data_IF_175354670151
#
_entry.id   IF_175354670151
#
_cell.length_a   1.000
_cell.length_b   1.000
_cell.length_c   1.000
_cell.angle_alpha   90.00
_cell.angle_beta   90.00
_cell.angle_gamma   90.00
#
_symmetry.space_group_name_H-M   'P 1'
#
loop_
_entity.id
_entity.type
_entity.pdbx_description
1 polymer ?
#
# COMPACT_ATOMS: atom_id res chain seq x y z
N UNK A 1 -13.14 -6.87 -3.91
CA UNK A 1 -12.00 -5.99 -3.99
C UNK A 1 -13.09 -5.08 -2.62
N UNK A 2 -11.91 -4.80 -1.35
CA UNK A 2 -12.21 -4.16 -0.42
C UNK A 2 -12.59 -2.63 -0.61
N UNK A 3 -13.29 -2.40 -0.02
CA UNK A 3 -14.17 -0.72 -0.05
C UNK A 3 -12.81 0.32 -0.06
N UNK A 4 -11.72 0.13 0.58
CA UNK A 4 -10.64 1.37 0.90
C UNK A 4 -10.00 1.32 -0.55
N UNK A 5 -9.19 0.08 -1.07
CA UNK A 5 -8.99 -0.05 -2.46
C UNK A 5 -8.81 0.50 -3.42
N UNK A 6 -10.43 0.33 -3.59
CA UNK A 6 -11.48 0.84 -4.72
C UNK A 6 -11.28 2.62 -4.54
N UNK A 7 -11.24 3.26 -3.47
CA UNK A 7 -11.61 4.33 -3.20
C UNK A 7 -10.09 5.10 -3.42
N UNK A 8 -8.93 4.51 -3.04
CA UNK A 8 -7.84 4.94 -3.66
C UNK A 8 -7.33 4.69 -5.06
N UNK A 9 -7.98 3.41 -5.86
CA UNK A 9 -7.53 3.30 -6.89
C UNK A 9 -8.82 4.66 -7.79
N UNK A 10 -9.68 4.78 -7.10
CA UNK A 10 -10.88 6.10 -7.97
C UNK A 10 -9.87 7.29 -8.24
N UNK A 11 -9.11 7.68 -6.88
CA UNK A 11 -9.10 8.98 -5.78
C UNK A 11 -7.66 9.05 -5.23
N UNK A 12 -6.28 8.83 -6.37
CA UNK A 12 -5.30 9.05 -5.51
C UNK A 12 -4.77 10.01 -5.50
N UNK A 13 -5.37 11.03 -5.75
CA UNK A 13 -4.86 12.48 -5.33
C UNK A 13 -5.42 12.76 -4.01
N UNK A 14 -6.23 11.80 -3.19
CA UNK A 14 -7.24 11.89 -1.92
C UNK A 14 -6.26 12.07 -0.99
N UNK A 15 -6.83 12.56 -0.04
CA UNK A 15 -5.62 13.34 1.54
C UNK A 15 -5.72 11.77 2.21
N UNK A 16 -4.40 10.87 1.70
CA UNK A 16 -4.65 9.62 2.36
C UNK A 16 -3.24 10.28 3.45
N UNK A 17 -3.40 9.14 4.75
CA UNK A 17 -2.44 9.31 5.40
C UNK A 17 -1.81 7.89 5.44
N UNK A 18 -0.54 7.66 6.24
CA UNK A 18 -0.12 6.40 6.60
C UNK A 18 -0.90 5.40 7.00
N UNK A 19 -1.70 5.78 7.59
CA UNK A 19 -2.63 5.21 8.86
C UNK A 19 -3.49 4.42 7.81
N UNK A 20 -4.34 5.09 6.30
CA UNK A 20 -4.77 4.45 5.53
C UNK A 20 -4.03 3.81 4.78
N UNK A 21 -3.09 3.89 4.52
CA UNK A 21 -2.12 2.95 4.01
C UNK A 21 -1.99 1.15 4.72
N UNK A 22 -1.55 1.40 5.89
CA UNK A 22 -1.52 0.60 6.63
C UNK A 22 -2.80 -0.44 6.73
N UNK A 23 -4.07 0.34 7.02
CA UNK A 23 -5.61 -0.17 6.67
C UNK A 23 -5.59 -0.95 5.77
N UNK A 24 -5.29 -0.56 4.22
CA UNK A 24 -5.61 -0.98 2.89
C UNK A 24 -4.61 -2.65 2.79
N UNK A 25 -3.27 -2.33 3.20
CA UNK A 25 -2.53 -3.66 3.47
C UNK A 25 -2.94 -4.66 4.56
N UNK A 26 -3.02 -4.21 5.39
CA UNK A 26 -4.05 -5.60 6.42
C UNK A 26 -5.20 -6.42 5.80
N UNK A 27 -6.39 -5.16 5.41
CA UNK A 27 -7.17 -5.63 4.60
C UNK A 27 -6.96 -6.68 3.49
N UNK A 28 -5.97 -6.48 3.16
CA UNK A 28 -5.35 -7.02 1.57
C UNK A 28 -4.02 -8.09 2.06
N UNK A 29 -4.26 -8.33 3.33
CA UNK A 29 -3.18 -9.82 3.34
C UNK A 29 -1.62 -9.30 3.60
N UNK A 30 -1.13 -7.85 2.94
CA UNK A 30 -0.16 -7.45 2.65
C UNK A 30 0.53 -7.13 4.15
N UNK A 31 1.89 -7.13 4.29
CA UNK A 31 2.68 -6.71 4.99
C UNK A 31 2.95 -5.12 5.27
N UNK A 32 2.87 -4.30 6.04
CA UNK A 32 3.41 -2.77 5.98
C UNK A 32 3.95 -2.80 7.49
N UNK A 33 5.12 -2.11 7.02
CA UNK A 33 5.95 -2.07 8.51
C UNK A 33 6.81 -0.91 8.45
N UNK A 34 6.93 -0.31 9.23
CA UNK A 34 6.99 1.29 9.79
C UNK A 34 8.97 1.69 10.12
N UNK A 35 9.13 2.15 9.52
CA UNK A 35 10.93 2.43 9.39
C UNK A 35 11.68 2.33 10.88
N UNK A 36 12.58 1.94 10.40
CA UNK A 36 13.62 1.90 11.46
C UNK A 36 14.31 3.13 11.96
N UNK A 37 14.83 3.80 13.47
CA UNK A 37 15.32 5.09 13.73
C UNK A 37 15.81 5.42 12.47
N UNK A 38 15.25 6.54 12.14
CA UNK A 38 15.69 7.63 10.97
C UNK A 38 14.83 8.04 9.88
N UNK A 39 14.61 6.22 9.39
CA UNK A 39 13.83 6.30 8.35
C UNK A 39 12.52 6.93 7.84
N UNK A 40 12.38 7.68 6.78
CA UNK A 40 11.02 8.65 6.17
C UNK A 40 10.36 7.47 5.50
N UNK A 41 10.03 6.14 5.14
CA UNK A 41 9.16 5.73 4.32
C UNK A 41 8.88 4.07 5.06
N UNK A 42 7.77 3.48 4.80
CA UNK A 42 7.31 2.54 5.10
C UNK A 42 7.78 1.20 4.28
N UNK A 43 7.86 0.18 4.55
CA UNK A 43 8.10 -1.25 3.27
C UNK A 43 6.40 -1.99 3.52
N UNK A 44 6.26 -2.00 1.96
CA UNK A 44 4.86 -3.02 2.39
C UNK A 44 5.74 -4.10 1.08
N UNK A 45 5.35 -5.74 1.50
CA UNK A 45 5.70 -6.25 1.09
C UNK A 45 4.76 -7.73 1.61
N UNK A 46 5.27 -8.69 0.06
CA UNK A 46 3.80 -9.89 0.33
C UNK A 46 4.93 -10.90 0.33
N UNK A 47 4.69 -12.35 0.38
CA UNK A 47 5.68 -13.29 0.79
C UNK A 47 6.02 -13.88 -0.53
N UNK A 48 5.03 -13.85 -1.04
CA UNK A 48 4.89 -14.25 -2.70
C UNK A 48 5.47 -13.40 -3.57
N UNK A 49 6.06 -12.48 -3.26
CA UNK A 49 6.52 -11.36 -4.01
C UNK A 49 7.98 -11.25 -3.93
N UNK A 50 9.11 -11.08 -4.94
CA UNK A 50 10.57 -10.54 -5.00
C UNK A 50 10.71 -8.86 -4.35
N UNK A 51 9.55 -8.52 -4.63
CA UNK A 51 9.40 -6.72 -4.53
C UNK A 51 9.00 -6.72 -3.55
N UNK A 52 10.14 -5.09 -2.91
CA UNK A 52 9.40 -4.84 -1.48
C UNK A 52 8.96 -3.19 -2.42
N UNK A 53 8.02 -2.66 -1.72
CA UNK A 53 6.97 -1.20 -2.14
C UNK A 53 7.73 -0.49 -1.43
N UNK A 54 8.42 0.78 -1.29
CA UNK A 54 7.96 1.97 -0.82
C UNK A 54 7.35 3.11 -0.61
N UNK A 55 6.72 3.72 0.54
CA UNK A 55 5.81 4.26 0.63
C UNK A 55 6.45 5.81 1.83
N UNK A 56 6.27 6.83 1.51
CA UNK A 56 6.86 7.99 2.32
C UNK A 56 5.37 8.41 3.48
N UNK A 57 5.87 8.29 4.80
CA UNK A 57 4.83 8.70 5.85
C UNK A 57 4.42 9.84 5.96
N UNK A 58 5.39 10.76 5.20
CA UNK A 58 5.06 12.37 5.59
C UNK A 58 3.96 12.54 4.72
N UNK A 59 3.20 13.97 5.21
CA UNK A 59 1.67 14.15 4.51
C UNK A 59 2.63 15.22 3.46
N UNK A 60 2.11 15.72 2.37
CA UNK A 60 1.01 14.72 1.88
C UNK A 60 1.72 13.32 0.73
N UNK A 61 1.11 12.33 0.91
CA UNK A 61 1.22 10.99 0.78
C UNK A 61 0.81 11.14 -1.26
N UNK A 62 2.21 11.78 -1.99
CA UNK A 62 2.06 11.87 -3.59
C UNK A 62 1.39 10.77 -4.31
N UNK A 63 0.02 10.78 -5.23
CA UNK A 63 -1.03 10.47 -6.19
C UNK A 63 0.62 8.89 -6.51
N UNK A 64 1.40 8.90 -6.94
CA UNK A 64 2.24 8.43 -7.50
C UNK A 64 2.47 6.82 -6.35
N UNK A 65 2.54 7.14 -5.26
CA UNK A 65 2.33 6.23 -4.33
C UNK A 65 1.66 5.23 -4.00
N UNK A 66 0.17 5.95 -3.92
CA UNK A 66 -0.98 5.55 -3.90
C UNK A 66 -1.06 4.51 -4.87
N UNK A 67 -0.64 5.09 -6.17
CA UNK A 67 -1.42 4.12 -7.64
C UNK A 67 -0.07 2.78 -7.21
N UNK A 68 0.85 2.87 -6.61
CA UNK A 68 1.88 1.92 -7.04
C UNK A 68 1.41 0.76 -5.86
N UNK A 69 0.99 1.50 -4.41
CA UNK A 69 0.04 0.83 -3.71
C UNK A 69 -0.84 -0.30 -4.23
N UNK A 70 -2.01 0.65 -5.03
CA UNK A 70 -2.85 -0.32 -5.74
C UNK A 70 -2.43 -1.24 -6.20
N UNK A 71 -1.35 -0.97 -7.54
CA UNK A 71 -0.52 -2.60 -8.32
C UNK A 71 0.10 -3.14 -7.48
N UNK A 72 0.76 -2.79 -6.59
CA UNK A 72 1.28 -3.81 -5.54
C UNK A 72 0.31 -5.03 -5.10
N UNK A 73 -0.91 -4.40 -4.05
CA UNK A 73 -1.68 -5.20 -3.97
C UNK A 73 -2.62 -6.21 -5.07
N UNK A 74 -2.78 -5.42 -6.15
CA UNK A 74 -3.73 -6.19 -7.09
C UNK A 74 -2.29 -7.42 -7.49
N UNK A 75 -1.15 -7.10 -7.73
CA UNK A 75 -0.56 -8.13 -7.97
C UNK A 75 -0.65 -9.17 -6.64
N UNK A 76 -0.32 -9.02 -5.54
CA UNK A 76 -0.46 -9.51 -4.33
C UNK A 76 -1.42 -10.72 -4.32
N UNK A 77 -2.78 -10.08 -4.50
CA UNK A 77 -3.77 -11.30 -4.78
C UNK A 77 -4.33 -11.98 -5.96
N UNK A 78 -3.44 -11.60 -7.12
CA UNK A 78 -3.18 -13.18 -8.06
C UNK A 78 -2.17 -13.51 -7.62
N UNK A 79 -1.31 -13.48 -6.49
CA UNK A 79 -0.58 -14.63 -5.96
C UNK A 79 -1.37 -15.78 -4.88
N UNK A 80 -1.90 -14.71 -4.48
CA UNK A 80 -3.10 -15.58 -3.45
C UNK A 80 -4.38 -16.49 -4.36
N UNK A 81 -4.38 -16.43 -5.30
CA UNK A 81 -5.64 -16.76 -6.05
C UNK A 81 -6.46 -16.28 -6.25
N UNK A 82 -7.09 -15.14 -5.41
CA UNK A 82 -7.78 -13.97 -5.11
C UNK A 82 -8.42 -13.12 -6.42
N UNK A 83 -9.54 -13.48 -7.13
CA UNK A 83 -9.57 -12.97 -8.13
C UNK A 83 -11.16 -12.10 -7.84
#
# INVERSE_FOLDING_TARGET
MGKRLEHMRRNPRGDWSIADVRAVCDEAGVQCIPPRSGGSHYKVYHSAMTDILTVPFKRPIKAVYIRKLVAFIDEAKRHDGQT
#
